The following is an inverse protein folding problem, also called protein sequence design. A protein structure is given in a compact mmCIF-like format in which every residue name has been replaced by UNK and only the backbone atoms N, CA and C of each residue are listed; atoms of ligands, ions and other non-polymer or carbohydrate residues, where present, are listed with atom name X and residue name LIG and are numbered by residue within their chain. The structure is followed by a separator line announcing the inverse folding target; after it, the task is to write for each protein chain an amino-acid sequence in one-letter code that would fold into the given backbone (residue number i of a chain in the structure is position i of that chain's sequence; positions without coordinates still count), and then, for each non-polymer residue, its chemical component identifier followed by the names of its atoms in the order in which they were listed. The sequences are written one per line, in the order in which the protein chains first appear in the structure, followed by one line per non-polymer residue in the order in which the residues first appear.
data_IF_591953587362
#
_entry.id   IF_591953587362
#
_cell.length_a   1.000
_cell.length_b   1.000
_cell.length_c   1.000
_cell.angle_alpha   90.00
_cell.angle_beta   90.00
_cell.angle_gamma   90.00
#
_symmetry.space_group_name_H-M   'P 1'
#
loop_
_entity.id
_entity.type
_entity.pdbx_description
1 polymer ?
#
# COMPACT_ATOMS: atom_id res chain seq x y z
N UNK A 1 3.74 4.90 52.04
CA UNK A 1 2.59 5.73 50.89
C UNK A 1 3.26 5.39 49.41
N UNK A 2 4.54 6.14 49.20
CA UNK A 2 5.08 6.27 48.29
C UNK A 2 5.74 4.94 47.50
N UNK A 3 5.60 3.87 48.02
CA UNK A 3 5.86 2.41 47.23
C UNK A 3 4.77 1.94 46.84
N UNK A 4 3.45 2.04 47.62
CA UNK A 4 2.11 1.50 47.15
C UNK A 4 1.67 2.06 45.91
N UNK A 5 2.06 3.55 45.23
CA UNK A 5 1.72 4.23 43.95
C UNK A 5 3.11 3.70 42.87
N UNK A 6 3.79 3.36 43.52
CA UNK A 6 4.55 2.83 41.91
C UNK A 6 4.56 1.28 41.24
N UNK A 7 3.65 0.32 42.35
CA UNK A 7 3.87 -0.69 42.11
C UNK A 7 2.06 -1.01 41.06
N UNK A 8 0.94 0.55 41.47
CA UNK A 8 -0.45 0.56 40.76
C UNK A 8 0.18 1.00 39.71
N UNK A 9 1.24 1.79 39.18
CA UNK A 9 1.56 2.50 37.90
C UNK A 9 1.68 1.61 36.88
N UNK A 10 2.71 0.28 37.38
CA UNK A 10 3.50 -0.82 36.64
C UNK A 10 2.58 -1.88 36.47
N UNK A 11 1.87 -2.07 36.88
CA UNK A 11 0.00 -2.92 36.41
C UNK A 11 -0.65 -2.19 35.75
N UNK A 12 -0.92 -1.11 35.49
CA UNK A 12 -1.32 -0.03 34.59
C UNK A 12 -0.99 0.25 33.28
N UNK A 13 0.55 -0.31 32.95
CA UNK A 13 1.06 -0.16 31.63
C UNK A 13 1.18 -1.62 31.14
N UNK A 14 1.08 -2.68 31.74
CA UNK A 14 0.80 -3.88 31.28
C UNK A 14 -0.39 -4.55 30.19
N UNK A 15 -1.48 -3.80 30.30
CA UNK A 15 -2.91 -4.31 29.83
C UNK A 15 -3.06 -3.37 28.64
N UNK A 16 -2.45 -2.85 27.90
CA UNK A 16 -3.11 -2.28 26.76
C UNK A 16 -2.06 -2.01 25.42
N UNK A 17 -2.17 -3.81 25.36
CA UNK A 17 -1.49 -4.51 23.89
C UNK A 17 -2.84 -4.65 23.45
N UNK A 18 -3.75 -4.15 22.71
CA UNK A 18 -4.88 -5.11 22.24
C UNK A 18 -4.43 -5.17 20.78
N UNK A 19 -4.38 -6.75 20.22
CA UNK A 19 -3.94 -6.60 18.95
C UNK A 19 -5.68 -6.23 18.32
N UNK A 20 -5.14 -5.26 17.22
CA UNK A 20 -6.60 -5.03 16.80
C UNK A 20 -6.13 -6.38 15.45
N UNK A 21 -6.75 -6.82 15.75
CA UNK A 21 -7.02 -8.30 14.68
C UNK A 21 -7.59 -7.70 13.24
N UNK A 22 -6.79 -7.48 12.15
CA UNK A 22 -7.96 -7.58 11.20
C UNK A 22 -8.75 -8.37 11.00
N UNK A 23 -9.63 -8.43 11.68
CA UNK A 23 -10.93 -9.10 11.18
C UNK A 23 -11.31 -8.85 9.82
N UNK A 24 -10.85 -9.27 8.69
CA UNK A 24 -11.73 -9.39 7.40
C UNK A 24 -13.06 -10.14 7.07
N UNK A 25 -14.06 -9.78 7.52
CA UNK A 25 -15.50 -10.68 7.66
C UNK A 25 -15.11 -11.34 7.16
N UNK A 26 -15.43 -12.52 6.40
CA UNK A 26 -15.98 -13.54 4.98
C UNK A 26 -17.26 -12.76 4.74
N UNK A 27 -17.78 -12.14 3.83
CA UNK A 27 -18.74 -12.01 3.70
C UNK A 27 -19.34 -13.34 2.57
N UNK A 28 -19.65 -14.15 3.80
CA UNK A 28 -20.28 -15.67 3.08
C UNK A 28 -21.76 -14.65 2.36
N UNK A 29 -22.47 -14.83 1.21
CA UNK A 29 -23.41 -14.80 1.26
C UNK A 29 -24.34 -15.66 1.45
N UNK A 30 -25.62 -14.84 2.10
CA UNK A 30 -26.81 -15.60 2.48
C UNK A 30 -27.27 -16.62 1.73
N UNK A 31 -27.43 -17.87 2.56
CA UNK A 31 -27.92 -18.77 1.57
C UNK A 31 -29.00 -18.71 0.94
N UNK A 32 -29.18 -19.27 -0.16
CA UNK A 32 -30.67 -19.30 -1.12
C UNK A 32 -31.32 -19.75 -0.49
N UNK A 33 -32.98 -18.98 -1.39
CA UNK A 33 -34.17 -19.05 -0.59
C UNK A 33 -34.57 -20.57 -0.81
N UNK A 34 -35.19 -21.33 -0.01
CA UNK A 34 -35.84 -23.10 -0.07
C UNK A 34 -36.38 -22.81 -1.35
N UNK A 35 -36.31 -23.81 -2.00
CA UNK A 35 -37.15 -24.47 -3.43
C UNK A 35 -38.80 -24.61 -2.84
N UNK A 36 -39.70 -24.51 -3.88
CA UNK A 36 -41.11 -24.57 -3.33
C UNK A 36 -41.51 -26.03 -3.14
N UNK A 37 -42.24 -26.27 -2.34
CA UNK A 37 -42.25 -27.55 -1.62
C UNK A 37 -43.84 -28.80 -3.16
N UNK A 38 -42.99 -29.27 -2.66
CA UNK A 38 -43.25 -30.81 -4.71
C UNK A 38 -44.93 -30.48 -4.30
N UNK A 39 -45.68 -30.77 -5.65
CA UNK A 39 -47.08 -31.16 -5.60
C UNK A 39 -47.83 -32.08 -4.74
N UNK A 40 -49.12 -31.83 -4.64
CA UNK A 40 -49.40 -33.13 -3.27
C UNK A 40 -49.60 -34.29 -4.60
N UNK A 41 -49.38 -35.53 -3.64
CA UNK A 41 -49.84 -36.31 -4.45
C UNK A 41 -50.83 -37.14 -4.73
N UNK A 42 -51.30 -37.76 -5.89
CA UNK A 42 -52.30 -38.36 -6.56
C UNK A 42 -53.35 -38.65 -5.65
N UNK A 43 -54.93 -38.63 -5.57
CA UNK A 43 -55.94 -39.10 -4.53
C UNK A 43 -55.58 -40.76 -4.75
N UNK A 44 -56.24 -41.36 -3.70
CA UNK A 44 -56.36 -42.60 -3.48
C UNK A 44 -57.51 -43.04 -4.82
N UNK A 45 -57.26 -44.84 -4.78
CA UNK A 45 -58.31 -45.45 -5.48
C UNK A 45 -59.42 -45.43 -4.68
N UNK A 46 -60.31 -45.33 -5.29
CA UNK A 46 -62.12 -45.75 -4.67
C UNK A 46 -62.06 -47.24 -4.29
N UNK A 47 -62.77 -47.37 -3.49
CA UNK A 47 -63.24 -48.50 -2.80
C UNK A 47 -64.06 -49.42 -3.52
N UNK A 48 -63.81 -50.60 -3.65
CA UNK A 48 -64.40 -51.64 -3.94
C UNK A 48 -65.64 -51.40 -3.65
N UNK A 49 -66.74 -51.96 -4.76
CA UNK A 49 -68.14 -52.07 -4.60
C UNK A 49 -68.66 -53.17 -3.66
N UNK A 50 -69.50 -53.42 -2.97
CA UNK A 50 -69.51 -54.10 -1.92
C UNK A 50 -70.34 -55.16 -2.62
N UNK A 51 -70.81 -56.35 -2.25
CA UNK A 51 -71.37 -57.58 -3.10
C UNK A 51 -73.11 -57.47 -2.67
N UNK A 52 -73.58 -57.64 -3.53
CA UNK A 52 -74.82 -57.61 -3.83
C UNK A 52 -75.71 -58.39 -2.89
N UNK A 53 -76.77 -58.30 -1.90
CA UNK A 53 -77.75 -59.09 -0.91
C UNK A 53 -78.35 -60.07 -1.38
N UNK A 54 -78.45 -61.40 -0.74
CA UNK A 54 -78.41 -62.31 -1.00
C UNK A 54 -80.83 -62.42 -1.70
N UNK A 55 -81.18 -63.16 -2.65
CA UNK A 55 -82.66 -63.07 -2.91
C UNK A 55 -83.04 -63.73 -1.87
N UNK A 56 -84.06 -63.20 -1.84
CA UNK A 56 -84.92 -63.49 -0.44
C UNK A 56 -85.46 -65.15 -0.39
N UNK A 57 -85.99 -65.77 0.36
CA UNK A 57 -86.64 -66.60 0.14
C UNK A 57 -88.15 -66.92 -0.33
N UNK A 58 -88.28 -68.21 -1.25
CA UNK A 58 -89.60 -68.39 -1.49
C UNK A 58 -90.79 -69.08 -0.50
N UNK A 59 -92.10 -68.79 -0.53
CA UNK A 59 -93.15 -68.89 0.74
C UNK A 59 -93.99 -69.73 0.77
N UNK A 60 -94.04 -70.13 1.47
CA UNK A 60 -95.53 -71.40 1.82
C UNK A 60 -96.40 -71.27 3.41
N UNK A 61 -96.97 -70.66 3.52
CA UNK A 61 -98.09 -70.13 4.84
C UNK A 61 -98.60 -68.42 5.27
N UNK A 62 -98.97 -68.64 5.83
CA UNK A 62 -99.76 -67.06 6.25
C UNK A 62 -98.95 -66.22 7.46
N UNK A 63 -98.20 -65.38 6.96
CA UNK A 63 -97.46 -64.10 7.52
C UNK A 63 -96.94 -63.60 6.61
N UNK A 64 -96.37 -62.31 6.40
CA UNK A 64 -96.28 -61.53 5.43
C UNK A 64 -95.04 -61.68 4.55
N UNK A 65 -94.30 -61.32 3.76
CA UNK A 65 -93.19 -61.57 3.11
C UNK A 65 -91.73 -60.84 3.97
N UNK A 66 -90.97 -61.58 4.13
CA UNK A 66 -89.59 -61.07 4.43
C UNK A 66 -88.27 -60.51 3.57
N UNK A 67 -88.28 -59.45 3.11
CA UNK A 67 -87.26 -58.88 2.06
C UNK A 67 -85.85 -59.32 2.74
N UNK A 68 -85.11 -59.61 1.70
CA UNK A 68 -83.92 -59.82 1.52
C UNK A 68 -82.89 -59.22 2.69
N UNK A 69 -82.10 -59.76 2.98
CA UNK A 69 -81.00 -58.96 3.92
C UNK A 69 -80.26 -58.12 3.10
N UNK A 70 -79.64 -56.79 3.24
CA UNK A 70 -78.96 -55.52 2.77
C UNK A 70 -77.09 -55.96 2.49
N UNK A 71 -76.83 -56.39 1.65
CA UNK A 71 -75.84 -56.74 1.29
C UNK A 71 -74.86 -55.57 1.76
N UNK A 72 -73.77 -56.66 2.14
CA UNK A 72 -72.05 -55.99 3.30
C UNK A 72 -72.12 -54.52 2.40
N UNK A 73 -71.35 -53.27 3.24
CA UNK A 73 -70.98 -52.27 2.74
C UNK A 73 -69.31 -52.71 2.11
N UNK A 74 -69.20 -52.13 0.78
CA UNK A 74 -67.57 -52.18 0.44
C UNK A 74 -66.46 -51.55 1.25
N UNK A 75 -65.72 -52.44 1.46
CA UNK A 75 -64.22 -52.20 1.81
C UNK A 75 -63.47 -50.53 1.40
N UNK A 76 -63.50 -49.62 2.31
CA UNK A 76 -62.25 -48.29 2.30
C UNK A 76 -61.47 -48.40 1.51
N UNK A 77 -61.13 -47.46 0.03
CA UNK A 77 -59.78 -47.53 -0.90
C UNK A 77 -58.80 -47.09 -0.25
N UNK A 78 -57.50 -47.91 -0.25
CA UNK A 78 -56.53 -47.51 0.14
C UNK A 78 -55.82 -46.09 -0.39
N UNK A 79 -54.85 -45.42 0.92
CA UNK A 79 -54.49 -43.88 0.68
C UNK A 79 -53.89 -43.29 -0.42
N UNK A 80 -53.77 -42.26 -1.16
CA UNK A 80 -53.20 -41.87 -2.03
C UNK A 80 -51.26 -41.75 -1.97
N UNK A 81 -51.00 -42.10 -2.45
CA UNK A 81 -49.57 -41.73 -2.60
C UNK A 81 -48.41 -40.66 -2.37
N UNK A 82 -47.65 -40.61 -1.82
CA UNK A 82 -46.88 -39.06 -0.97
C UNK A 82 -46.61 -38.63 -2.51
N UNK A 83 -46.77 -37.24 -2.47
CA UNK A 83 -46.35 -36.52 -3.42
C UNK A 83 -44.42 -36.68 -3.78
N UNK A 84 -43.90 -36.20 -4.69
CA UNK A 84 -42.51 -35.72 -5.14
C UNK A 84 -41.97 -34.76 -4.02
N UNK A 85 -40.91 -34.69 -3.64
CA UNK A 85 -39.97 -33.90 -3.42
C UNK A 85 -39.67 -32.57 -4.40
N UNK A 86 -40.05 -31.75 -4.10
CA UNK A 86 -39.86 -30.10 -4.61
C UNK A 86 -38.31 -30.48 -4.78
N UNK A 87 -37.84 -28.87 -6.04
CA UNK A 87 -36.72 -28.97 -6.87
C UNK A 87 -36.01 -28.35 -6.10
N UNK A 88 -34.49 -28.05 -5.79
CA UNK A 88 -33.72 -27.24 -4.91
C UNK A 88 -33.66 -25.79 -5.62
N UNK A 89 -33.79 -24.73 -4.72
CA UNK A 89 -33.97 -23.78 -4.31
C UNK A 89 -32.80 -22.98 -5.56
N UNK A 90 -33.26 -21.91 -6.33
CA UNK A 90 -31.67 -21.22 -6.78
C UNK A 90 -30.31 -20.55 -6.39
N UNK A 91 -29.63 -20.69 -6.45
CA UNK A 91 -28.31 -19.95 -6.19
C UNK A 91 -28.92 -18.76 -5.69
N UNK A 92 -28.03 -18.15 -4.46
CA UNK A 92 -28.39 -16.87 -4.18
C UNK A 92 -27.40 -15.63 -5.28
N UNK A 93 -28.46 -14.14 -5.26
CA UNK A 93 -27.90 -13.93 -5.83
C UNK A 93 -26.51 -12.79 -5.41
N UNK A 94 -24.90 -12.69 -6.55
CA UNK A 94 -24.09 -12.20 -5.91
C UNK A 94 -23.86 -10.69 -4.60
N UNK A 95 -23.09 -10.60 -4.04
CA UNK A 95 -23.16 -9.15 -2.74
C UNK A 95 -23.00 -8.34 -3.31
N UNK A 96 -23.85 -7.28 -3.03
CA UNK A 96 -23.58 -6.29 -3.29
C UNK A 96 -21.69 -5.93 -3.59
N UNK A 97 -21.29 -4.72 -4.28
CA UNK A 97 -19.98 -4.15 -4.93
C UNK A 97 -20.06 -3.62 -2.96
N UNK A 98 -18.36 -3.44 -2.98
CA UNK A 98 -17.95 -2.73 -1.43
C UNK A 98 -18.00 -1.27 -1.87
N UNK A 99 -17.96 -0.09 -0.75
CA UNK A 99 -18.07 0.91 -0.71
C UNK A 99 -17.01 1.67 -1.25
N UNK A 100 -17.05 2.56 -2.37
CA UNK A 100 -15.67 3.12 -2.76
C UNK A 100 -14.75 3.34 -1.48
N UNK A 101 -13.38 2.78 -1.81
CA UNK A 101 -12.48 3.31 -0.49
C UNK A 101 -12.39 4.82 -0.37
N UNK A 102 -12.15 6.13 0.89
CA UNK A 102 -11.96 6.78 0.93
C UNK A 102 -11.42 7.82 -0.04
N UNK A 103 -11.49 8.86 -0.33
CA UNK A 103 -10.68 9.90 -1.56
C UNK A 103 -9.03 10.18 -0.79
N UNK A 104 -8.29 9.57 -1.49
CA UNK A 104 -6.87 9.97 -0.83
C UNK A 104 -7.04 11.00 -0.27
N UNK A 105 -5.22 11.41 0.76
CA UNK A 105 -5.65 12.72 1.11
C UNK A 105 -5.11 13.52 -0.05
N UNK A 106 -6.46 14.53 0.27
CA UNK A 106 -5.96 15.80 -0.50
C UNK A 106 -4.26 16.25 -0.57
N UNK A 107 -3.43 16.45 -1.21
CA UNK A 107 -2.37 16.64 -1.20
C UNK A 107 -1.93 18.38 -0.83
N UNK A 108 -1.91 19.02 0.07
CA UNK A 108 -1.79 20.27 0.57
C UNK A 108 -1.46 21.15 -0.11
N UNK A 109 -1.80 21.00 -1.90
CA UNK A 109 -1.30 22.20 -2.85
C UNK A 109 -1.37 23.69 -2.33
N UNK A 110 -1.84 23.90 -1.50
CA UNK A 110 -1.41 25.43 -0.42
C UNK A 110 -0.18 25.36 0.85
N UNK A 111 0.26 24.00 0.94
CA UNK A 111 1.45 23.87 1.65
C UNK A 111 2.33 23.74 -0.07
N UNK A 112 1.78 24.49 -0.86
CA UNK A 112 3.43 24.41 -1.98
C UNK A 112 2.86 25.78 -2.20
N UNK A 113 2.77 26.40 -1.47
CA UNK A 113 3.14 28.19 -0.95
C UNK A 113 4.63 28.54 -0.94
N UNK A 114 5.66 27.96 -0.58
CA UNK A 114 6.88 27.87 -0.88
C UNK A 114 8.03 26.49 -1.03
N UNK A 115 7.85 26.21 -2.21
CA UNK A 115 8.35 25.48 -3.02
C UNK A 115 10.08 25.32 -2.35
N UNK A 116 10.19 24.73 -1.08
CA UNK A 116 11.72 24.75 -0.68
C UNK A 116 12.82 24.00 -1.73
N UNK A 117 13.55 24.54 -2.32
CA UNK A 117 14.11 24.04 -3.54
C UNK A 117 15.70 24.66 -3.70
N UNK A 118 16.22 23.69 -3.43
CA UNK A 118 18.14 24.66 -3.76
C UNK A 118 18.44 23.13 -4.25
N UNK A 119 18.73 23.63 -5.67
CA UNK A 119 19.74 23.00 -6.62
C UNK A 119 21.10 23.96 -7.69
N UNK A 120 21.94 23.24 -7.42
CA UNK A 120 22.75 23.93 -8.47
C UNK A 120 24.09 22.55 -9.24
N UNK A 121 23.82 23.08 -10.29
CA UNK A 121 25.20 22.61 -11.59
C UNK A 121 26.20 23.58 -11.75
N UNK A 122 27.06 23.21 -11.52
CA UNK A 122 28.78 24.46 -11.88
C UNK A 122 29.56 23.07 -12.67
N UNK A 123 29.98 24.16 -13.57
CA UNK A 123 31.42 23.36 -14.51
C UNK A 123 32.81 24.30 -14.08
N UNK A 124 34.30 23.90 -13.99
CA UNK A 124 35.06 24.65 -13.94
C UNK A 124 35.65 25.26 -15.15
N UNK A 125 35.38 26.66 -15.28
CA UNK A 125 35.40 26.82 -16.65
C UNK A 125 36.62 27.83 -16.84
N UNK A 126 38.05 27.13 -16.44
CA UNK A 126 39.26 27.13 -16.70
C UNK A 126 39.81 25.76 -17.13
N UNK A 127 41.12 25.99 -17.95
CA UNK A 127 41.50 24.81 -18.43
C UNK A 127 42.70 24.32 -16.99
N UNK A 128 43.41 25.58 -16.18
CA UNK A 128 44.05 25.20 -15.49
C UNK A 128 43.87 24.54 -14.12
N UNK A 129 44.59 23.85 -13.49
CA UNK A 129 45.12 22.71 -12.77
C UNK A 129 44.31 23.60 -11.26
N UNK A 130 43.35 23.16 -10.33
CA UNK A 130 43.44 23.53 -9.23
C UNK A 130 44.73 23.96 -8.52
N UNK A 131 44.95 25.05 -7.35
CA UNK A 131 45.98 24.73 -6.66
C UNK A 131 46.03 23.96 -5.84
N UNK A 132 46.74 23.62 -5.26
CA UNK A 132 47.31 22.68 -3.83
C UNK A 132 46.88 22.48 -2.99
N UNK A 133 46.15 21.55 -1.97
CA UNK A 133 45.36 21.92 -0.66
C UNK A 133 44.18 22.61 -0.66
N UNK A 134 43.36 23.30 -1.93
CA UNK A 134 42.95 24.75 -2.20
C UNK A 134 41.22 24.63 -2.67
N UNK A 135 40.29 25.31 -2.13
CA UNK A 135 39.01 25.15 -2.77
C UNK A 135 38.73 25.03 -4.41
N UNK A 136 38.03 24.30 -5.17
CA UNK A 136 38.12 23.52 -6.66
C UNK A 136 36.79 24.60 -6.77
N UNK A 137 37.37 25.58 -7.32
CA UNK A 137 36.26 26.92 -8.07
C UNK A 137 35.87 26.04 -9.42
N UNK A 138 34.52 26.26 -9.29
CA UNK A 138 33.33 25.74 -10.64
C UNK A 138 32.34 27.59 -10.68
N UNK A 139 33.27 28.09 -12.06
CA UNK A 139 33.00 29.76 -12.29
C UNK A 139 31.55 29.53 -13.26
N UNK A 140 31.50 28.60 -14.00
CA UNK A 140 30.57 28.48 -15.18
C UNK A 140 29.12 28.11 -14.65
N UNK A 141 28.22 28.67 -14.15
CA UNK A 141 26.83 28.04 -13.89
C UNK A 141 26.22 27.68 -15.20
N UNK A 142 25.89 26.04 -14.54
CA UNK A 142 24.46 25.77 -15.56
C UNK A 142 23.42 25.66 -15.18
N UNK A 143 23.13 25.55 -13.24
CA UNK A 143 21.62 25.78 -12.97
C UNK A 143 22.53 26.63 -11.63
N UNK A 144 21.35 27.60 -11.16
CA UNK A 144 22.21 27.41 -9.66
C UNK A 144 20.62 28.42 -9.16
N UNK A 145 19.97 27.64 -8.29
CA UNK A 145 18.79 27.74 -7.67
C UNK A 145 18.79 28.84 -6.43
N UNK A 146 18.31 29.81 -5.95
CA UNK A 146 18.28 30.81 -4.93
C UNK A 146 19.47 31.23 -5.09
N UNK A 147 20.62 31.38 -5.99
CA UNK A 147 22.08 31.61 -5.81
C UNK A 147 22.90 31.05 -4.53
N UNK A 148 22.69 29.51 -4.17
CA UNK A 148 22.85 28.93 -3.02
C UNK A 148 24.42 28.68 -2.81
N UNK A 149 24.95 28.65 -4.42
CA UNK A 149 26.36 28.10 -4.67
C UNK A 149 27.03 29.61 -5.47
N UNK A 150 28.03 30.19 -4.33
CA UNK A 150 29.06 31.34 -5.15
C UNK A 150 30.41 31.00 -5.73
N UNK A 151 30.06 31.62 -6.68
CA UNK A 151 31.29 30.79 -7.57
C UNK A 151 32.11 31.84 -7.79
N UNK A 152 32.36 32.53 -6.86
CA UNK A 152 33.96 33.34 -6.25
C UNK A 152 34.10 32.69 -5.29
N UNK A 153 33.96 31.90 -4.33
CA UNK A 153 34.09 30.91 -2.97
C UNK A 153 34.55 30.15 -3.27
N UNK A 154 33.81 29.32 -4.43
CA UNK A 154 33.43 27.94 -4.93
C UNK A 154 32.83 27.38 -3.56
N UNK A 155 31.97 27.34 -3.19
CA UNK A 155 31.32 27.21 -1.69
C UNK A 155 29.49 27.61 -1.81
N UNK A 156 29.01 26.01 -1.80
CA UNK A 156 27.58 26.13 -1.40
C UNK A 156 26.99 26.25 -0.06
N UNK A 157 26.16 27.23 -0.13
CA UNK A 157 25.77 28.07 1.47
C UNK A 157 24.23 27.17 1.51
N UNK A 158 23.99 26.20 2.80
CA UNK A 158 22.66 25.44 2.96
C UNK A 158 21.25 26.84 3.63
N UNK A 159 20.71 27.37 2.36
CA UNK A 159 19.71 28.49 2.87
C UNK A 159 18.64 27.64 3.84
N UNK A 160 17.90 26.40 2.95
CA UNK A 160 17.02 25.13 3.48
C UNK A 160 17.46 24.29 4.23
N UNK A 161 17.72 23.86 5.90
CA UNK A 161 18.03 22.75 6.03
C UNK A 161 17.07 21.95 5.57
N UNK A 162 18.30 20.62 5.59
CA UNK A 162 17.30 19.35 4.86
C UNK A 162 18.55 18.14 4.71
N UNK A 163 18.39 17.31 4.23
CA UNK A 163 19.07 16.47 3.34
C UNK A 163 19.26 16.81 1.89
N UNK A 164 21.01 16.94 1.53
CA UNK A 164 21.20 17.17 0.21
C UNK A 164 21.87 16.29 -0.38
N UNK A 165 21.75 15.88 -1.86
CA UNK A 165 22.26 14.85 -2.09
C UNK A 165 23.55 15.70 -3.35
N UNK A 166 25.13 15.79 -3.26
CA UNK A 166 26.27 16.68 -3.46
C UNK A 166 26.83 15.04 -4.13
N UNK A 167 27.14 15.33 -5.68
CA UNK A 167 27.94 14.58 -6.93
C UNK A 167 28.79 15.85 -7.49
N UNK A 168 30.55 15.05 -8.34
CA UNK A 168 31.12 15.32 -9.20
C UNK A 168 31.78 14.57 -9.97
N UNK A 169 31.59 15.49 -11.18
CA UNK A 169 32.22 14.09 -12.24
C UNK A 169 33.36 15.38 -12.19
N UNK A 170 34.82 14.59 -12.95
CA UNK A 170 35.72 15.34 -12.91
C UNK A 170 36.50 14.81 -14.19
N UNK A 171 36.43 15.77 -14.81
CA UNK A 171 37.82 15.15 -16.39
C UNK A 171 38.97 15.10 -15.83
N UNK A 172 39.72 14.01 -15.92
CA UNK A 172 41.27 14.10 -15.20
C UNK A 172 42.16 14.01 -16.52
N UNK A 173 43.54 14.73 -16.39
CA UNK A 173 44.40 14.16 -17.18
C UNK A 173 45.61 13.42 -16.32
N UNK A 174 46.17 13.88 -15.07
CA UNK A 174 46.73 13.52 -13.98
C UNK A 174 45.91 13.00 -12.33
N UNK A 175 46.88 12.35 -11.66
CA UNK A 175 45.79 11.49 -10.74
C UNK A 175 45.46 13.06 -9.91
N UNK A 176 44.37 13.01 -9.30
CA UNK A 176 43.32 13.44 -8.57
C UNK A 176 42.97 13.47 -6.80
N UNK A 177 43.18 14.00 -5.99
CA UNK A 177 42.34 13.81 -4.99
C UNK A 177 41.20 15.33 -4.83
N UNK A 178 40.13 14.30 -4.37
CA UNK A 178 39.08 15.61 -3.98
C UNK A 178 38.46 14.86 -2.79
N UNK A 179 38.58 15.85 -2.05
CA UNK A 179 37.86 16.17 -0.32
C UNK A 179 36.70 16.57 0.06
N UNK A 180 35.52 16.31 0.16
CA UNK A 180 34.07 17.17 0.09
C UNK A 180 33.80 17.46 1.71
N UNK A 181 33.89 19.14 1.90
CA UNK A 181 33.77 19.47 2.92
C UNK A 181 32.37 19.76 3.68
N UNK A 182 31.89 19.98 5.12
CA UNK A 182 31.28 20.96 5.02
C UNK A 182 31.77 21.30 6.75
N UNK A 183 31.66 22.90 6.71
CA UNK A 183 32.22 23.87 7.46
C UNK A 183 34.09 23.20 8.12
N UNK A 184 34.68 23.50 7.38
CA UNK A 184 36.32 22.83 7.38
C UNK A 184 35.83 21.12 7.60
N UNK A 185 35.15 20.85 8.06
CA UNK A 185 35.32 19.25 8.12
C UNK A 185 34.99 18.89 7.56
N UNK A 186 36.21 17.68 6.94
CA UNK A 186 36.11 16.87 5.36
C UNK A 186 35.28 15.54 6.28
N UNK A 187 34.36 15.39 4.70
CA UNK A 187 33.23 14.54 5.09
C UNK A 187 33.47 13.39 4.25
N UNK A 188 34.14 13.48 3.35
CA UNK A 188 35.02 11.95 2.63
C UNK A 188 36.14 12.44 1.50
N UNK A 189 36.94 11.75 1.28
CA UNK A 189 37.69 11.74 0.16
C UNK A 189 37.64 11.22 -1.36
N UNK A 190 38.09 11.39 -2.12
CA UNK A 190 37.79 10.30 -3.56
C UNK A 190 39.23 10.61 -4.43
N UNK A 191 40.03 9.69 -4.58
CA UNK A 191 41.32 9.53 -5.04
C UNK A 191 41.07 8.93 -6.15
N UNK A 192 41.83 9.30 -7.65
CA UNK A 192 42.12 8.87 -8.33
C UNK A 192 43.22 8.72 -8.96
N UNK A 193 44.23 7.59 -9.20
CA UNK A 193 45.41 7.60 -9.43
C UNK A 193 46.22 7.07 -10.98
N UNK A 194 45.26 7.12 -12.04
CA UNK A 194 45.50 6.69 -13.08
C UNK A 194 46.54 7.81 -13.64
N UNK A 195 46.94 7.26 -14.81
CA UNK A 195 48.28 8.21 -15.39
C UNK A 195 48.09 8.29 -17.15
N UNK A 196 47.69 7.30 -17.70
CA UNK A 196 47.62 6.50 -18.74
C UNK A 196 46.59 6.99 -19.89
N UNK A 197 45.83 7.49 -19.27
CA UNK A 197 44.60 8.12 -20.71
C UNK A 197 43.73 9.21 -19.80
N UNK A 198 42.97 10.08 -20.74
CA UNK A 198 41.82 10.62 -19.77
C UNK A 198 40.95 9.63 -19.46
N UNK A 199 40.43 10.25 -18.44
CA UNK A 199 39.28 9.96 -17.92
C UNK A 199 38.41 10.73 -17.12
N UNK A 200 37.36 10.37 -16.28
CA UNK A 200 36.15 11.20 -15.99
C UNK A 200 36.26 10.12 -14.35
N UNK A 201 36.55 11.13 -13.62
CA UNK A 201 36.29 10.31 -11.89
C UNK A 201 35.42 11.19 -11.00
N UNK A 202 34.47 10.53 -10.13
CA UNK A 202 33.18 10.65 -9.62
C UNK A 202 33.40 10.72 -8.51
N UNK A 203 32.85 11.08 -7.28
CA UNK A 203 32.46 11.08 -6.19
C UNK A 203 31.13 11.59 -5.48
N UNK A 204 30.51 11.11 -4.65
CA UNK A 204 28.89 11.50 -4.48
C UNK A 204 28.72 11.15 -2.61
N UNK A 205 27.86 12.01 -1.77
CA UNK A 205 27.76 11.81 -0.55
C UNK A 205 26.35 12.67 -0.60
N UNK A 206 25.18 12.10 -0.07
CA UNK A 206 24.36 12.30 0.68
C UNK A 206 24.46 12.97 2.24
N UNK A 207 24.01 14.33 2.19
CA UNK A 207 24.04 14.97 3.73
C UNK A 207 23.12 15.54 4.21
N UNK A 208 23.09 15.25 5.66
CA UNK A 208 22.62 16.25 6.14
C UNK A 208 22.47 18.36 6.54
N UNK A 209 21.97 19.04 6.13
CA UNK A 209 22.89 20.37 6.28
C UNK A 209 21.90 20.80 7.43
N UNK A 210 22.39 21.60 8.30
CA UNK A 210 21.79 23.09 9.23
C UNK A 210 22.07 24.12 8.12
N UNK A 211 21.38 25.17 8.61
CA UNK A 211 21.21 26.35 7.65
C UNK A 211 22.44 26.95 8.07
N UNK A 212 22.38 27.96 6.98
CA UNK A 212 24.13 28.58 6.78
C UNK A 212 25.19 27.29 6.57
N UNK A 213 25.37 25.92 6.69
CA UNK A 213 26.17 25.58 6.89
C UNK A 213 26.77 25.26 5.49
N UNK A 214 28.38 25.49 5.02
CA UNK A 214 28.41 25.47 3.72
C UNK A 214 29.46 23.88 3.24
N UNK A 215 29.08 23.51 2.36
CA UNK A 215 29.95 22.52 1.79
C UNK A 215 30.79 23.33 0.09
N UNK A 216 31.43 22.22 0.12
CA UNK A 216 32.73 22.64 -1.31
C UNK A 216 33.40 21.70 -1.27
N UNK A 217 34.36 21.46 -2.36
CA UNK A 217 35.49 20.50 -3.10
C UNK A 217 36.64 21.09 -2.54
N UNK A 218 37.97 20.75 -2.47
CA UNK A 218 39.32 20.74 -1.97
C UNK A 218 40.17 20.10 -2.88
N UNK A 219 41.18 20.28 -3.03
CA UNK A 219 42.09 19.68 -3.76
C UNK A 219 42.76 18.95 -2.33
N UNK A 220 43.59 17.62 -2.29
CA UNK A 220 44.98 17.15 -1.57
C UNK A 220 45.90 17.85 -2.66
N UNK A 221 46.89 16.80 -2.39
CA UNK A 221 48.34 17.21 -3.07
C UNK A 221 47.92 16.43 -4.59
N UNK A 222 47.28 15.38 -4.92
CA UNK A 222 46.96 14.76 -6.38
C UNK A 222 45.48 16.19 -7.08
N UNK A 223 45.82 16.74 -8.50
CA UNK A 223 45.40 17.56 -8.82
C UNK A 223 44.85 18.33 -10.28
N UNK A 224 45.06 17.03 -10.83
CA UNK A 224 44.91 16.75 -12.47
C UNK A 224 43.27 16.75 -12.64
N UNK A 225 42.89 17.65 -12.12
CA UNK A 225 40.93 18.10 -12.73
C UNK A 225 41.29 19.36 -13.85
N UNK A 226 40.73 19.05 -15.17
CA UNK A 226 40.73 20.21 -16.25
C UNK A 226 39.42 20.77 -16.27
N UNK A 227 38.63 22.10 -17.00
CA UNK A 227 37.67 22.41 -17.26
C UNK A 227 37.80 23.11 -18.69
N UNK A 228 36.67 23.73 -19.35
CA UNK A 228 36.78 23.81 -20.58
C UNK A 228 38.21 24.31 -20.99
N UNK A 229 38.55 24.60 -22.44
CA UNK A 229 37.43 23.77 -23.31
C UNK A 229 38.07 22.07 -23.35
N UNK A 230 38.66 21.94 -22.75
CA UNK A 230 39.59 20.48 -23.29
C UNK A 230 38.57 19.00 -22.61
N UNK A 231 37.67 19.65 -21.33
CA UNK A 231 37.33 18.81 -20.64
C UNK A 231 36.17 19.46 -19.75
N UNK A 232 34.93 18.63 -19.41
CA UNK A 232 33.95 19.04 -18.54
C UNK A 232 33.93 18.51 -16.93
N UNK A 233 34.54 19.20 -15.99
CA UNK A 233 34.53 19.05 -14.22
C UNK A 233 32.95 20.04 -13.78
N UNK A 234 32.08 18.96 -13.29
CA UNK A 234 31.13 19.79 -12.89
C UNK A 234 31.24 19.21 -11.15
N UNK A 235 30.33 20.32 -10.43
CA UNK A 235 29.95 19.69 -9.34
C UNK A 235 28.38 20.53 -9.06
N UNK A 236 27.59 19.37 -8.74
CA UNK A 236 26.10 19.16 -8.26
C UNK A 236 25.69 19.17 -6.72
N UNK A 237 25.12 19.81 -6.76
CA UNK A 237 23.98 19.63 -5.56
C UNK A 237 22.37 19.96 -5.38
N UNK A 238 21.57 19.32 -4.61
CA UNK A 238 20.01 19.39 -4.77
C UNK A 238 19.92 18.96 -3.67
N UNK A 239 18.69 19.93 -3.21
CA UNK A 239 17.82 19.12 -1.66
C UNK A 239 16.76 17.92 -1.98
N UNK A 240 17.05 17.10 -1.34
CA UNK A 240 16.55 15.59 -1.50
C UNK A 240 15.09 15.99 -0.53
N UNK A 241 14.87 15.98 0.79
CA UNK A 241 14.06 16.43 1.75
C UNK A 241 14.30 17.76 2.52
N UNK A 242 13.66 18.82 2.38
CA UNK A 242 13.59 19.96 3.30
C UNK A 242 13.38 19.28 5.15
N UNK A 243 13.82 19.65 5.76
CA UNK A 243 13.76 19.18 7.56
C UNK A 243 12.45 19.74 7.68
N UNK A 244 11.36 19.45 8.38
CA UNK A 244 10.18 19.54 8.53
C UNK A 244 10.36 19.54 10.29
N UNK A 245 9.85 20.83 10.62
CA UNK A 245 9.88 21.19 11.97
C UNK A 245 8.66 20.74 12.62
N UNK A 246 8.25 18.94 12.76
CA UNK A 246 6.93 18.84 13.34
C UNK A 246 6.78 19.98 14.46
N UNK A 247 5.48 20.14 14.60
CA UNK A 247 5.28 21.25 15.76
C UNK A 247 4.68 20.87 17.16
N UNK A 248 5.26 19.45 17.35
CA UNK A 248 5.43 18.88 19.10
C UNK A 248 6.09 19.47 19.66
N UNK A 249 5.50 21.08 20.25
CA UNK A 249 5.95 20.98 21.65
C UNK A 249 5.32 20.52 22.33
N UNK A 250 5.57 19.53 23.29
CA UNK A 250 5.22 18.78 24.65
C UNK A 250 5.10 19.73 26.13
#
# INVERSE_FOLDING_TARGET
MLHQCFFVICTLLSLTVQLVAMETCPATGMPGIPGIPGMPGKDGRDGVKGQKGDPGAKWHGSLSPQKGEKGEMGLMGFSGKRGQSGEPGMPGKPGPAGPAGPPGETGDFRAVGVQQKAAFSVARGTNEYPDKASVIRFTTVITNINNDYNVQTGRFRCKVPGIYYFVFHASIEDRLCVVLKRDQTPLTSFCDHRRLRRQVTSGSLAVYLSRDQEVWLETKEYRGMRGKPSGYSIFSGFLLRPYQHTGLEI
#
